data_IF_809209622838
#
_entry.id   IF_809209622838
#
_cell.length_a   1.000
_cell.length_b   1.000
_cell.length_c   1.000
_cell.angle_alpha   90.00
_cell.angle_beta   90.00
_cell.angle_gamma   90.00
#
_symmetry.space_group_name_H-M   'P 1'
#
loop_
_entity.id
_entity.type
_entity.pdbx_description
1 polymer ?
#
# COMPACT_ATOMS: atom_id res chain seq x y z
N UNK A 1 -6.90 -9.66 27.39
CA UNK A 1 -5.97 -9.78 27.26
C UNK A 1 -5.20 -11.45 26.57
N UNK A 2 -5.80 -12.39 27.08
CA UNK A 2 -5.80 -13.71 27.21
C UNK A 2 -5.71 -14.44 25.64
N UNK A 3 -7.24 -13.68 25.19
CA UNK A 3 -7.36 -14.08 23.44
C UNK A 3 -6.01 -13.33 22.23
N UNK A 4 -5.50 -12.42 22.72
CA UNK A 4 -4.29 -11.90 22.14
C UNK A 4 -2.79 -13.17 22.36
N UNK A 5 -2.95 -13.87 23.11
CA UNK A 5 -2.02 -14.43 23.20
C UNK A 5 -2.54 -16.03 22.69
N UNK A 6 -3.89 -16.69 22.91
CA UNK A 6 -4.33 -17.58 22.03
C UNK A 6 -4.08 -17.47 20.41
N UNK A 7 -4.38 -16.03 20.21
CA UNK A 7 -3.74 -15.69 18.79
C UNK A 7 -3.09 -15.09 18.15
N UNK A 8 -1.67 -15.53 19.29
CA UNK A 8 -0.14 -15.40 19.55
C UNK A 8 -0.11 -13.60 18.48
N UNK A 9 -1.06 -12.80 18.65
CA UNK A 9 -0.90 -11.55 18.74
C UNK A 9 0.03 -10.68 19.71
N UNK A 10 1.13 -10.28 19.59
CA UNK A 10 1.28 -8.88 20.45
C UNK A 10 0.91 -7.98 20.80
N UNK A 11 0.68 -7.81 22.27
CA UNK A 11 -0.62 -7.31 23.19
C UNK A 11 -0.05 -5.49 22.82
N UNK A 12 -0.11 -4.97 21.79
CA UNK A 12 0.38 -3.94 22.01
C UNK A 12 -1.42 -2.73 22.13
N UNK A 13 -1.13 -2.07 22.27
CA UNK A 13 -2.33 -0.81 22.83
C UNK A 13 -3.12 -0.80 22.11
N UNK A 14 -2.79 -0.57 20.51
CA UNK A 14 -3.83 -0.68 19.58
C UNK A 14 -4.28 -2.09 19.55
N UNK A 15 -3.89 -3.21 19.28
CA UNK A 15 -4.52 -4.42 19.77
C UNK A 15 -5.47 -4.68 21.07
N UNK A 16 -4.97 -4.17 21.89
CA UNK A 16 -5.64 -4.67 23.40
C UNK A 16 -6.44 -3.47 23.18
N UNK A 17 -7.01 -2.75 22.72
CA UNK A 17 -7.96 -1.36 22.41
C UNK A 17 -8.68 -2.21 21.42
N UNK A 18 -8.75 -2.44 20.59
CA UNK A 18 -9.12 -3.14 19.61
C UNK A 18 -10.09 -4.41 19.62
N UNK A 19 -9.51 -5.13 20.71
CA UNK A 19 -10.14 -6.13 21.21
C UNK A 19 -11.33 -5.86 22.54
N UNK A 20 -11.15 -4.67 23.25
CA UNK A 20 -12.20 -4.16 24.29
C UNK A 20 -13.26 -4.09 23.10
N UNK A 21 -13.10 -3.18 22.16
CA UNK A 21 -13.78 -2.46 21.38
C UNK A 21 -14.85 -4.14 20.80
N UNK A 22 -14.58 -4.64 20.03
CA UNK A 22 -14.75 -6.53 19.68
C UNK A 22 -15.42 -6.71 20.60
N UNK A 23 -15.54 -6.83 22.23
CA UNK A 23 -16.02 -7.18 23.30
C UNK A 23 -16.91 -6.22 23.81
N UNK A 24 -17.70 -5.09 23.21
CA UNK A 24 -17.99 -3.66 23.37
C UNK A 24 -18.25 -3.29 24.84
N UNK A 25 -17.21 -3.05 25.26
CA UNK A 25 -16.41 -2.71 26.65
C UNK A 25 -16.26 -1.43 26.55
N UNK A 26 -17.19 -1.29 27.86
CA UNK A 26 -17.42 0.49 28.41
C UNK A 26 -16.45 1.19 27.74
N UNK A 27 -16.25 2.04 26.74
CA UNK A 27 -15.69 3.19 26.48
C UNK A 27 -14.65 3.87 27.65
N UNK A 28 -14.79 4.12 28.60
CA UNK A 28 -14.12 4.59 29.80
C UNK A 28 -13.16 3.63 30.08
N UNK A 29 -13.46 2.21 29.98
CA UNK A 29 -12.41 1.06 29.77
C UNK A 29 -11.48 1.14 28.64
N UNK A 30 -12.29 1.17 27.20
CA UNK A 30 -11.30 1.29 26.41
C UNK A 30 -10.21 2.64 26.04
N UNK A 31 -10.64 3.37 27.18
CA UNK A 31 -9.91 4.35 27.57
C UNK A 31 -8.50 4.48 28.66
N UNK A 32 -8.85 3.75 29.70
CA UNK A 32 -8.05 3.72 30.63
C UNK A 32 -7.30 2.12 30.90
N UNK A 33 -7.40 1.44 30.18
CA UNK A 33 -7.18 -0.08 30.22
C UNK A 33 -5.54 0.03 30.60
N UNK A 34 -5.11 0.91 29.68
CA UNK A 34 -3.47 1.14 30.27
C UNK A 34 -3.19 0.99 32.01
N UNK A 35 -3.66 1.99 32.75
CA UNK A 35 -3.46 2.12 33.41
C UNK A 35 -4.33 1.29 34.61
N UNK A 36 -5.34 0.49 34.07
CA UNK A 36 -6.20 -0.06 34.63
C UNK A 36 -5.36 -1.48 34.90
N UNK A 37 -4.20 -2.04 33.70
CA UNK A 37 -3.68 -3.19 33.76
C UNK A 37 -2.51 -2.83 34.93
N UNK A 38 -2.39 -1.70 34.95
CA UNK A 38 -0.88 -1.13 35.84
C UNK A 38 -1.12 -1.30 36.98
N UNK A 39 -2.68 -1.05 37.70
CA UNK A 39 -2.95 -0.95 39.03
C UNK A 39 -2.96 -2.71 39.79
N UNK A 40 -2.63 -3.58 38.60
CA UNK A 40 -2.46 -4.82 39.18
C UNK A 40 -0.84 -5.65 38.40
N UNK A 41 0.13 -5.61 39.34
CA UNK A 41 1.35 -5.59 38.85
C UNK A 41 1.72 -7.16 39.46
N UNK A 42 0.80 -7.47 40.03
CA UNK A 42 1.04 -9.05 40.10
C UNK A 42 1.12 -9.68 39.36
N UNK A 43 -0.25 -9.53 38.31
CA UNK A 43 -0.77 -10.09 37.18
C UNK A 43 -0.48 -9.66 35.92
N UNK A 44 0.00 -8.06 35.61
CA UNK A 44 0.41 -7.47 34.56
C UNK A 44 1.58 -6.85 34.55
N UNK A 45 2.46 -6.96 33.82
CA UNK A 45 3.34 -6.24 33.40
C UNK A 45 3.09 -4.75 32.13
N UNK A 46 2.86 -3.87 32.32
CA UNK A 46 2.97 -3.29 31.15
C UNK A 46 4.27 -1.88 31.13
N UNK A 47 4.75 -2.16 29.92
CA UNK A 47 6.15 -1.62 28.94
C UNK A 47 5.26 -0.79 28.32
N UNK A 48 6.08 1.14 28.99
CA UNK A 48 5.62 2.17 28.21
C UNK A 48 7.24 2.48 27.82
N UNK A 49 7.00 1.97 26.65
CA UNK A 49 8.74 2.59 25.86
C UNK A 49 8.83 4.37 25.71
N UNK A 50 9.77 4.52 26.18
CA UNK A 50 10.66 5.94 25.73
C UNK A 50 10.11 6.61 24.83
N UNK A 51 9.69 7.38 24.12
CA UNK A 51 9.47 7.76 22.77
C UNK A 51 8.39 8.22 21.97
N UNK A 52 7.21 7.84 23.42
CA UNK A 52 5.85 7.84 22.29
C UNK A 52 5.21 6.52 21.33
N UNK A 53 5.93 5.56 21.51
CA UNK A 53 5.71 4.26 21.14
C UNK A 53 4.51 4.00 21.82
N UNK A 54 3.60 3.03 21.12
CA UNK A 54 2.32 2.60 22.22
C UNK A 54 2.58 2.02 23.14
N UNK A 55 2.30 1.68 24.17
CA UNK A 55 2.26 0.75 25.31
C UNK A 55 2.09 -1.15 25.69
N UNK A 56 3.03 -1.84 25.66
CA UNK A 56 2.11 -3.76 25.22
C UNK A 56 2.24 -4.00 26.79
N UNK A 57 1.31 -4.48 26.82
CA UNK A 57 0.22 -5.24 27.67
C UNK A 57 0.84 -6.71 27.99
N UNK A 58 1.21 -7.05 29.05
CA UNK A 58 1.93 -8.57 29.14
C UNK A 58 1.37 -9.60 30.22
N UNK A 59 0.89 -10.33 30.64
CA UNK A 59 1.16 -11.34 31.74
C UNK A 59 1.97 -11.25 32.50
N UNK A 60 2.21 -11.17 33.73
CA UNK A 60 3.27 -11.14 34.55
C UNK A 60 4.22 -12.86 34.41
N UNK A 61 3.95 -13.87 34.27
CA UNK A 61 4.10 -15.04 33.84
C UNK A 61 3.00 -15.45 32.90
N UNK A 62 4.12 -15.95 32.04
CA UNK A 62 3.32 -16.44 30.71
C UNK A 62 2.73 -17.48 30.24
N UNK A 63 1.23 -17.87 30.39
CA UNK A 63 0.75 -19.29 30.58
C UNK A 63 1.74 -20.26 29.42
N UNK A 64 1.64 -21.56 30.29
CA UNK A 64 2.89 -22.88 29.59
C UNK A 64 2.33 -23.19 28.55
N UNK A 65 1.49 -22.67 27.81
CA UNK A 65 0.54 -23.13 26.43
C UNK A 65 1.19 -22.08 25.62
N UNK A 66 1.26 -20.96 25.51
CA UNK A 66 2.09 -19.76 24.76
C UNK A 66 3.13 -19.90 24.05
N UNK A 67 2.87 -20.27 22.92
CA UNK A 67 4.20 -20.41 21.86
C UNK A 67 4.95 -19.39 21.33
N UNK A 68 5.14 -18.08 22.04
CA UNK A 68 5.44 -17.14 21.59
C UNK A 68 4.80 -16.59 20.26
N UNK A 69 4.78 -14.91 19.74
CA UNK A 69 4.27 -14.13 19.35
C UNK A 69 4.64 -14.65 17.64
N UNK A 70 3.45 -14.14 16.51
CA UNK A 70 3.73 -14.29 15.17
C UNK A 70 4.29 -12.71 15.25
N UNK A 71 5.70 -12.61 13.69
CA UNK A 71 5.91 -11.32 13.20
C UNK A 71 5.18 -11.26 11.65
N UNK A 72 4.19 -10.61 12.09
CA UNK A 72 3.17 -10.65 10.97
C UNK A 72 3.65 -10.00 9.69
N UNK A 73 4.86 -9.21 10.00
CA UNK A 73 5.49 -8.47 8.43
C UNK A 73 6.64 -9.56 8.35
N UNK A 74 7.26 -10.59 8.74
CA UNK A 74 8.17 -11.50 8.27
C UNK A 74 7.97 -11.92 6.73
N UNK A 75 9.24 -11.93 6.62
CA UNK A 75 8.78 -12.65 4.58
C UNK A 75 9.02 -14.31 4.42
N UNK A 76 9.11 -14.45 5.45
CA UNK A 76 9.36 -16.08 5.41
C UNK A 76 7.80 -16.40 5.40
N UNK A 77 7.89 -17.50 4.23
CA UNK A 77 6.68 -18.22 3.78
C UNK A 77 7.05 -19.75 5.05
N UNK A 78 6.40 -20.16 5.53
CA UNK A 78 6.36 -21.38 6.39
C UNK A 78 5.37 -22.36 6.25
N UNK A 79 4.21 -21.66 5.33
CA UNK A 79 3.22 -22.63 5.09
C UNK A 79 2.89 -23.46 3.48
N UNK A 80 2.48 -24.76 3.59
CA UNK A 80 2.66 -25.50 2.70
C UNK A 80 1.66 -24.87 1.22
N UNK A 81 1.59 -25.71 0.12
CA UNK A 81 1.55 -25.29 -1.11
C UNK A 81 -0.11 -25.84 -0.98
N UNK A 82 -0.19 -26.71 -0.51
CA UNK A 82 -1.82 -27.15 0.17
C UNK A 82 -3.00 -26.13 0.72
N UNK A 83 -2.48 -25.50 1.43
CA UNK A 83 -2.95 -23.98 1.96
C UNK A 83 -3.27 -22.89 1.22
N UNK A 84 -2.04 -23.02 0.27
CA UNK A 84 -1.82 -21.70 -0.44
C UNK A 84 -3.04 -21.88 -2.08
N UNK A 85 -2.78 -23.41 -2.02
CA UNK A 85 -3.69 -23.88 -3.44
C UNK A 85 -5.56 -23.74 -2.70
N UNK A 86 -5.64 -23.82 -1.35
CA UNK A 86 -7.03 -24.01 -0.95
C UNK A 86 -7.40 -22.35 -0.88
N UNK A 87 -6.53 -21.51 -0.67
CA UNK A 87 -6.70 -20.06 -0.17
C UNK A 87 -7.12 -19.75 -1.94
N UNK A 88 -6.12 -20.00 -2.71
CA UNK A 88 -6.68 -19.30 -4.19
C UNK A 88 -7.90 -19.99 -4.67
N UNK A 89 -8.13 -20.86 -4.65
CA UNK A 89 -9.42 -21.67 -4.96
C UNK A 89 -10.61 -20.80 -4.31
N UNK A 90 -10.30 -20.34 -2.82
CA UNK A 90 -11.23 -19.55 -2.14
C UNK A 90 -11.55 -18.34 -2.43
N UNK A 91 -10.34 -17.88 -2.78
CA UNK A 91 -10.54 -16.33 -3.52
C UNK A 91 -10.73 -16.39 -5.12
N UNK A 92 -10.86 -17.63 -5.75
CA UNK A 92 -11.50 -17.63 -7.30
C UNK A 92 -13.14 -17.06 -7.08
N UNK A 93 -13.65 -16.37 -6.72
CA UNK A 93 -14.87 -15.67 -6.67
C UNK A 93 -14.76 -14.16 -6.41
N UNK A 94 -16.04 -13.42 -6.23
CA UNK A 94 -16.44 -11.66 -5.85
C UNK A 94 -15.85 -11.88 -4.32
N UNK A 95 -14.86 -11.30 -3.88
CA UNK A 95 -15.02 -10.98 -2.74
C UNK A 95 -14.39 -9.79 -2.29
N UNK A 96 -14.68 -9.29 -1.24
CA UNK A 96 -13.98 -7.43 -0.64
C UNK A 96 -13.91 -7.64 0.58
N UNK A 97 -12.80 -7.34 1.39
CA UNK A 97 -12.70 -7.54 2.74
C UNK A 97 -12.24 -6.01 3.24
N UNK A 98 -12.61 -5.72 4.06
CA UNK A 98 -12.77 -4.43 4.97
C UNK A 98 -11.90 -4.55 5.91
N UNK A 99 -11.22 -3.66 6.32
CA UNK A 99 -10.41 -3.96 7.73
C UNK A 99 -8.82 -3.79 7.39
N UNK A 100 -8.54 -4.01 6.43
CA UNK A 100 -6.90 -4.03 6.16
C UNK A 100 -6.58 -5.27 6.74
N UNK A 101 -5.43 -6.38 7.04
CA UNK A 101 -5.32 -7.26 6.97
C UNK A 101 -5.59 -7.82 8.21
N UNK A 102 -6.15 -7.43 9.43
CA UNK A 102 -6.59 -7.94 10.59
C UNK A 102 -7.66 -7.91 10.32
N UNK A 103 -8.67 -7.21 9.51
CA UNK A 103 -9.97 -7.36 9.13
C UNK A 103 -10.25 -8.21 8.27
N UNK A 104 -9.28 -8.61 7.20
CA UNK A 104 -9.23 -9.63 6.03
C UNK A 104 -9.21 -11.07 6.71
N UNK A 105 -8.22 -11.04 7.77
CA UNK A 105 -8.05 -12.27 8.70
C UNK A 105 -9.27 -12.69 9.46
N UNK A 106 -9.35 -11.90 10.40
CA UNK A 106 -11.21 -11.87 10.52
C UNK A 106 -12.05 -12.36 10.45
N UNK A 107 -12.21 -11.99 8.98
CA UNK A 107 -13.91 -12.44 8.42
C UNK A 107 -13.01 -13.63 7.66
N UNK A 108 -11.96 -14.21 7.29
CA UNK A 108 -11.41 -15.24 6.76
C UNK A 108 -11.62 -16.62 8.20
N UNK A 109 -11.71 -16.19 9.23
CA UNK A 109 -11.46 -16.98 10.27
C UNK A 109 -12.86 -17.13 10.61
N UNK A 110 -14.13 -16.26 10.33
CA UNK A 110 -15.15 -16.15 10.94
C UNK A 110 -16.07 -17.01 9.72
N UNK A 111 -15.60 -17.23 8.24
CA UNK A 111 -15.64 -18.40 7.46
C UNK A 111 -16.08 -19.65 7.60
N UNK A 112 -14.97 -20.15 8.77
CA UNK A 112 -14.60 -21.35 9.25
C UNK A 112 -13.97 -21.87 8.28
N UNK A 113 -13.30 -21.56 7.70
CA UNK A 113 -12.39 -22.78 6.44
C UNK A 113 -11.70 -23.29 6.95
N UNK A 114 -11.72 -25.05 6.48
CA UNK A 114 -11.24 -26.09 7.17
C UNK A 114 -10.23 -25.83 6.87
N UNK A 115 -9.16 -25.20 5.75
CA UNK A 115 -7.57 -25.21 5.89
C UNK A 115 -6.84 -24.24 6.35
N UNK A 116 -7.96 -23.27 7.20
CA UNK A 116 -7.17 -22.48 8.31
C UNK A 116 -7.65 -22.44 9.69
N UNK A 117 -8.17 -23.80 10.17
CA UNK A 117 -8.38 -24.51 11.40
C UNK A 117 -7.67 -24.72 12.64
N UNK A 118 -6.37 -24.65 12.03
CA UNK A 118 -5.22 -25.05 12.35
C UNK A 118 -4.41 -23.92 12.72
N UNK A 119 -4.92 -22.73 12.36
CA UNK A 119 -4.11 -21.74 12.74
C UNK A 119 -4.33 -20.63 13.57
N UNK A 120 -3.85 -19.85 14.49
CA UNK A 120 -4.10 -18.60 15.07
C UNK A 120 -4.98 -17.73 14.39
N UNK A 121 -5.37 -16.57 14.75
CA UNK A 121 -5.19 -15.44 13.76
C UNK A 121 -4.11 -14.85 13.55
N UNK A 122 -3.60 -14.93 14.05
CA UNK A 122 -1.82 -14.29 14.33
C UNK A 122 -1.11 -14.67 13.17
N UNK A 123 -1.13 -15.93 12.82
CA UNK A 123 -0.76 -16.81 11.69
C UNK A 123 -1.43 -16.11 10.17
N UNK A 124 -2.63 -16.21 10.55
CA UNK A 124 -3.85 -15.96 9.42
C UNK A 124 -3.68 -14.37 9.19
N UNK A 125 -3.24 -13.22 9.98
CA UNK A 125 -2.50 -12.21 9.83
C UNK A 125 -1.49 -12.07 8.37
N UNK A 126 -0.19 -12.95 9.65
CA UNK A 126 1.08 -13.45 8.40
C UNK A 126 0.16 -13.65 6.82
N UNK A 127 -0.40 -15.07 6.72
CA UNK A 127 -0.67 -15.45 5.68
C UNK A 127 -1.22 -14.34 5.27
N UNK A 128 -2.42 -13.71 5.46
CA UNK A 128 -2.63 -12.82 4.42
C UNK A 128 -1.73 -11.44 3.83
N UNK A 129 -0.99 -11.01 4.57
CA UNK A 129 0.32 -10.52 4.36
C UNK A 129 1.04 -10.99 3.41
N UNK A 130 1.75 -12.54 3.68
CA UNK A 130 2.40 -12.84 2.64
C UNK A 130 1.30 -13.05 1.20
N UNK A 131 0.04 -13.10 1.67
CA UNK A 131 -1.07 -13.26 -0.19
C UNK A 131 -0.50 -11.64 -0.48
N UNK A 132 -0.55 -10.93 -0.11
CA UNK A 132 -0.04 -9.39 -0.31
C UNK A 132 0.96 -9.21 -1.13
N UNK A 133 1.88 -9.43 -0.36
CA UNK A 133 3.44 -9.43 -0.70
C UNK A 133 4.41 -10.27 -1.82
N UNK A 134 3.93 -11.73 -1.30
CA UNK A 134 5.23 -12.63 -1.88
C UNK A 134 4.32 -13.33 -3.12
N UNK A 135 2.78 -13.94 -2.58
CA UNK A 135 1.89 -14.79 -3.53
C UNK A 135 0.99 -14.24 -4.06
N UNK A 136 0.60 -12.82 -4.09
CA UNK A 136 0.00 -11.77 -5.14
C UNK A 136 -1.25 -12.17 -5.21
N UNK A 137 -1.99 -13.30 -4.56
CA UNK A 137 -3.24 -13.91 -4.41
C UNK A 137 -4.16 -12.31 -4.29
N UNK A 138 -3.80 -11.73 -3.41
CA UNK A 138 -4.89 -10.20 -3.08
C UNK A 138 -4.01 -8.94 -3.26
N UNK A 139 -5.01 -7.96 -3.31
CA UNK A 139 -4.82 -6.51 -3.47
C UNK A 139 -5.69 -5.79 -2.72
N UNK A 140 -4.85 -4.29 -2.71
CA UNK A 140 -5.53 -3.43 -2.27
C UNK A 140 -5.80 -2.77 -3.22
N UNK A 141 -7.20 -2.42 -2.97
CA UNK A 141 -7.99 -1.66 -3.85
C UNK A 141 -9.24 -1.18 -3.12
N UNK A 142 -8.98 0.72 -3.49
CA UNK A 142 -9.94 1.55 -2.87
C UNK A 142 -10.25 1.02 -1.07
N UNK A 143 -9.20 1.25 -0.38
CA UNK A 143 -9.35 0.81 0.80
C UNK A 143 -10.00 -0.43 1.31
N UNK A 144 -9.59 -1.53 0.50
CA UNK A 144 -10.37 -2.36 0.51
C UNK A 144 -9.50 -3.88 0.30
N UNK A 145 -9.59 -4.96 0.65
CA UNK A 145 -8.81 -6.29 0.12
C UNK A 145 -9.39 -7.06 -0.56
N UNK A 146 -9.02 -6.89 -2.17
CA UNK A 146 -9.54 -7.86 -3.23
C UNK A 146 -8.64 -9.14 -3.54
N UNK A 147 -9.39 -10.23 -3.82
CA UNK A 147 -8.52 -11.15 -5.18
C UNK A 147 -8.20 -10.18 -6.12
N UNK A 148 -7.25 -10.95 -6.69
CA UNK A 148 -6.14 -9.77 -7.68
C UNK A 148 -7.23 -10.56 -9.04
N UNK A 149 -7.73 -11.56 -9.01
CA UNK A 149 -8.04 -12.18 -10.40
C UNK A 149 -9.18 -11.03 -10.52
N UNK A 150 -10.35 -10.24 -9.19
CA UNK A 150 -11.32 -9.90 -9.73
C UNK A 150 -10.90 -8.46 -10.02
N UNK A 151 -9.95 -8.08 -9.72
CA UNK A 151 -9.63 -6.96 -10.09
C UNK A 151 -9.11 -6.76 -11.38
N UNK A 152 -8.45 -7.60 -11.83
CA UNK A 152 -8.22 -8.20 -13.51
C UNK A 152 -9.21 -8.55 -13.90
N UNK A 153 -10.53 -9.38 -14.04
CA UNK A 153 -11.33 -9.79 -14.70
C UNK A 153 -12.75 -7.92 -14.95
N UNK A 154 -12.18 -7.69 -13.85
CA UNK A 154 -12.94 -6.38 -14.25
C UNK A 154 -12.10 -5.37 -15.43
N UNK A 155 -11.40 -5.64 -15.77
CA UNK A 155 -11.10 -5.33 -16.92
C UNK A 155 -11.78 -5.83 -18.41
N UNK A 156 -12.21 -4.47 -19.08
CA UNK A 156 -13.42 -5.92 -20.11
C UNK A 156 -12.71 -6.62 -21.00
N UNK A 157 -13.07 -7.52 -20.96
CA UNK A 157 -12.95 -8.89 -21.96
C UNK A 157 -13.15 -8.31 -23.27
N UNK A 158 -12.88 -7.91 -24.48
CA UNK A 158 -12.93 -7.93 -25.64
C UNK A 158 -13.84 -9.11 -25.84
N UNK A 159 -14.84 -8.79 -26.05
CA UNK A 159 -16.33 -10.10 -26.49
C UNK A 159 -17.21 -9.67 -26.63
N UNK A 160 -17.88 -8.98 -27.61
CA UNK A 160 -19.27 -8.74 -28.61
C UNK A 160 -19.99 -8.70 -27.80
N UNK A 161 -20.51 -6.98 -28.34
CA UNK A 161 -21.82 -7.00 -29.22
C UNK A 161 -23.08 -6.36 -28.46
N UNK A 162 -23.27 -4.99 -28.70
CA UNK A 162 -24.53 -4.45 -28.44
C UNK A 162 -24.62 -3.56 -27.18
N UNK A 163 -24.52 -2.30 -27.46
CA UNK A 163 -25.43 -1.54 -27.14
C UNK A 163 -26.22 -1.27 -25.86
N UNK A 164 -25.79 -0.74 -24.75
CA UNK A 164 -26.30 0.61 -24.54
C UNK A 164 -25.28 1.53 -23.36
N UNK A 165 -25.02 2.83 -23.74
CA UNK A 165 -23.85 3.54 -22.84
C UNK A 165 -24.55 4.04 -21.49
N UNK A 166 -23.15 3.50 -20.60
CA UNK A 166 -23.31 4.64 -19.84
C UNK A 166 -21.76 5.39 -19.85
N UNK A 167 -21.73 6.73 -19.77
CA UNK A 167 -20.34 7.51 -19.23
C UNK A 167 -19.21 7.22 -19.04
N UNK A 168 -18.34 7.33 -20.02
CA UNK A 168 -16.69 7.38 -20.46
C UNK A 168 -16.20 7.75 -19.08
N UNK A 169 -15.67 7.29 -18.12
CA UNK A 169 -14.88 7.47 -17.13
C UNK A 169 -13.15 6.82 -17.43
N UNK A 170 -12.65 7.82 -18.10
CA UNK A 170 -11.34 7.34 -18.53
C UNK A 170 -10.15 7.15 -17.54
N UNK A 171 -10.12 5.83 -17.46
CA UNK A 171 -9.16 5.22 -16.88
C UNK A 171 -7.41 5.29 -17.70
N UNK A 172 -7.01 6.30 -16.55
CA UNK A 172 -5.73 6.78 -17.44
C UNK A 172 -4.63 5.17 -17.54
N UNK A 173 -4.49 5.03 -18.74
CA UNK A 173 -2.84 3.98 -19.00
C UNK A 173 -1.64 4.12 -17.88
N UNK A 174 -1.61 2.53 -17.60
CA UNK A 174 -0.42 2.53 -16.26
C UNK A 174 1.18 2.70 -16.94
N UNK A 175 1.67 3.59 -15.94
CA UNK A 175 2.72 3.96 -16.74
C UNK A 175 4.09 2.52 -16.29
N UNK A 176 4.57 1.76 -17.08
CA UNK A 176 5.45 0.42 -17.20
C UNK A 176 6.77 0.25 -17.05
N UNK A 177 7.56 1.31 -17.85
CA UNK A 177 8.67 1.80 -17.66
C UNK A 177 9.46 2.60 -17.61
N UNK A 178 10.46 2.87 -17.01
CA UNK A 178 11.68 4.25 -16.72
C UNK A 178 11.63 4.83 -17.62
N UNK A 179 11.57 4.89 -19.08
CA UNK A 179 12.11 5.92 -20.30
C UNK A 179 9.97 6.42 -20.08
N UNK A 180 9.13 6.09 -20.04
CA UNK A 180 7.74 6.63 -20.03
C UNK A 180 7.56 7.20 -18.67
N UNK A 181 8.17 6.86 -17.36
CA UNK A 181 7.95 7.69 -16.54
C UNK A 181 8.68 8.81 -16.94
N UNK A 182 9.91 8.77 -17.03
CA UNK A 182 10.82 9.56 -17.08
C UNK A 182 10.51 10.80 -18.14
N UNK A 183 9.88 10.49 -19.19
CA UNK A 183 9.37 11.21 -20.20
C UNK A 183 7.78 12.29 -19.62
N UNK A 184 7.25 11.60 -19.03
CA UNK A 184 5.91 12.20 -18.51
C UNK A 184 6.70 13.53 -17.28
N UNK A 185 7.69 12.56 -16.56
CA UNK A 185 8.07 13.82 -15.65
C UNK A 185 8.79 15.11 -15.91
N UNK A 186 9.39 14.72 -17.17
CA UNK A 186 10.16 15.83 -18.10
C UNK A 186 8.90 16.77 -18.26
N UNK A 187 7.70 16.32 -19.07
CA UNK A 187 6.44 17.21 -19.37
C UNK A 187 6.27 18.13 -18.03
N UNK A 188 5.83 17.09 -17.09
CA UNK A 188 5.47 17.98 -15.88
C UNK A 188 6.16 19.21 -15.20
N UNK A 189 7.53 18.57 -15.18
CA UNK A 189 8.86 19.69 -14.44
C UNK A 189 8.70 20.80 -15.23
N UNK A 190 8.61 20.92 -16.88
CA UNK A 190 8.56 21.75 -18.03
C UNK A 190 7.51 23.20 -17.94
N UNK A 191 6.42 22.46 -17.50
CA UNK A 191 5.32 23.42 -16.65
C UNK A 191 5.23 23.64 -15.71
N UNK A 192 5.97 23.62 -14.42
CA UNK A 192 6.01 23.49 -13.13
C UNK A 192 8.43 24.32 -12.79
N UNK A 193 8.41 24.77 -12.95
CA UNK A 193 10.15 24.97 -13.00
C UNK A 193 10.31 25.09 -11.55
N UNK A 194 9.55 25.60 -11.01
CA UNK A 194 9.99 25.52 -9.55
C UNK A 194 10.25 24.29 -8.59
N UNK A 195 9.81 22.93 -9.60
CA UNK A 195 9.65 21.81 -9.07
C UNK A 195 8.41 21.43 -8.76
N UNK A 196 8.22 20.06 -8.18
CA UNK A 196 7.19 19.52 -7.57
C UNK A 196 6.89 18.77 -6.42
N UNK A 197 6.19 18.65 -5.12
CA UNK A 197 5.63 18.18 -4.52
C UNK A 197 5.59 16.95 -4.72
N UNK A 198 6.93 15.96 -3.98
CA UNK A 198 6.77 14.11 -4.00
C UNK A 198 5.22 13.57 -4.04
N UNK A 199 4.48 13.74 -2.86
CA UNK A 199 3.15 13.04 -2.44
C UNK A 199 2.25 13.60 -3.69
N UNK A 200 2.53 14.83 -4.18
CA UNK A 200 1.51 15.35 -5.34
C UNK A 200 1.74 14.51 -6.63
N UNK A 201 2.95 13.78 -6.91
CA UNK A 201 3.38 13.53 -8.31
C UNK A 201 2.34 12.61 -8.68
N UNK A 202 1.75 11.64 -7.94
CA UNK A 202 0.82 10.73 -8.62
C UNK A 202 -0.52 11.54 -8.75
N UNK A 203 -0.84 12.22 -8.22
CA UNK A 203 -2.39 13.25 -8.07
C UNK A 203 -1.88 14.30 -9.52
N UNK A 204 -0.66 14.90 -9.88
CA UNK A 204 -0.44 15.20 -11.09
C UNK A 204 -0.42 14.52 -12.19
N UNK A 205 0.40 12.91 -12.42
CA UNK A 205 0.59 12.65 -13.65
C UNK A 205 -1.42 11.95 -13.72
N UNK A 206 -1.95 11.34 -12.79
CA UNK A 206 -3.72 11.57 -13.03
C UNK A 206 -3.91 12.42 -13.67
N UNK A 207 -3.95 13.70 -12.49
CA UNK A 207 -4.98 14.49 -14.00
C UNK A 207 -4.43 15.27 -14.93
N UNK A 208 -3.06 15.37 -15.53
CA UNK A 208 -2.66 15.86 -16.47
C UNK A 208 -2.37 15.05 -17.33
N UNK A 209 -2.07 13.92 -17.25
CA UNK A 209 -1.49 13.06 -18.53
C UNK A 209 -2.50 11.80 -18.70
N UNK A 210 -3.43 11.69 -17.49
CA UNK A 210 -4.41 10.36 -17.49
C UNK A 210 -3.48 9.50 -17.39
N UNK A 211 -2.61 9.07 -16.79
CA UNK A 211 -1.57 8.02 -16.35
C UNK A 211 -1.68 7.78 -14.76
N UNK A 212 -1.18 6.37 -14.65
CA UNK A 212 -1.52 5.90 -13.20
C UNK A 212 0.25 5.73 -13.18
N UNK A 213 0.67 6.12 -11.84
CA UNK A 213 1.82 5.69 -11.25
C UNK A 213 1.97 4.99 -10.32
N UNK A 214 2.38 3.44 -9.90
CA UNK A 214 2.52 2.60 -9.49
C UNK A 214 3.82 2.53 -8.95
N UNK A 215 4.51 2.22 -7.83
CA UNK A 215 5.41 2.04 -7.18
C UNK A 215 5.77 0.56 -7.26
N UNK A 216 4.95 -0.61 -7.22
CA UNK A 216 4.84 -1.72 -7.49
C UNK A 216 5.26 -2.11 -9.26
N UNK A 217 5.33 -1.38 -9.94
CA UNK A 217 5.35 -1.47 -11.19
C UNK A 217 7.45 -1.65 -11.49
N UNK A 218 7.61 -0.52 -10.76
CA UNK A 218 8.59 -0.32 -10.56
C UNK A 218 9.70 -1.46 -9.65
N UNK A 219 9.19 -2.05 -8.48
CA UNK A 219 9.48 -2.85 -7.37
C UNK A 219 10.00 -2.00 -6.34
N UNK A 220 9.37 -1.18 -6.39
CA UNK A 220 10.03 0.00 -5.31
C UNK A 220 8.21 -0.38 -4.01
N UNK A 221 8.63 0.11 -3.06
CA UNK A 221 7.51 -0.27 -1.84
C UNK A 221 7.16 1.62 -1.15
N UNK A 222 8.05 2.42 -1.68
CA UNK A 222 8.17 3.96 -1.47
C UNK A 222 7.85 5.06 -2.73
N UNK A 223 7.44 5.88 -2.56
CA UNK A 223 7.50 6.15 -3.87
C UNK A 223 9.25 6.94 -4.02
N UNK A 224 9.48 7.48 -3.03
CA UNK A 224 11.15 8.01 -3.16
C UNK A 224 12.00 7.23 -3.72
N UNK A 225 11.68 6.17 -3.42
CA UNK A 225 12.41 5.08 -3.90
C UNK A 225 12.92 5.04 -5.27
N UNK A 226 11.83 5.20 -6.08
CA UNK A 226 11.71 5.21 -7.86
C UNK A 226 12.89 6.16 -7.78
N UNK A 227 12.89 7.40 -7.25
CA UNK A 227 14.36 8.23 -7.24
C UNK A 227 16.05 7.81 -6.92
N UNK A 228 15.97 6.66 -6.79
CA UNK A 228 16.91 5.98 -6.40
C UNK A 228 17.74 5.15 -7.64
N UNK A 229 16.34 5.07 -8.54
CA UNK A 229 16.87 3.93 -9.44
C UNK A 229 17.82 4.86 -10.59
N UNK A 230 18.03 4.37 -11.54
CA UNK A 230 18.46 4.87 -12.56
C UNK A 230 17.01 4.51 -13.90
N UNK A 231 17.03 5.72 -14.67
CA UNK A 231 17.47 7.08 -14.99
C UNK A 231 16.98 8.27 -14.50
N UNK A 232 16.37 7.99 -13.56
CA UNK A 232 15.57 9.05 -12.13
C UNK A 232 16.80 9.44 -11.32
N UNK A 233 17.81 8.76 -11.02
CA UNK A 233 18.62 8.91 -10.10
C UNK A 233 19.31 10.54 -10.28
N UNK A 234 20.05 10.12 -11.80
CA UNK A 234 20.99 11.40 -12.87
C UNK A 234 20.01 11.89 -13.80
N UNK A 235 18.89 12.02 -13.32
CA UNK A 235 17.92 12.94 -14.35
C UNK A 235 17.44 13.88 -13.06
N UNK A 236 16.97 13.78 -12.04
CA UNK A 236 16.01 14.63 -11.27
C UNK A 236 16.71 14.64 -9.74
N UNK A 237 16.60 16.04 -9.45
CA UNK A 237 16.93 16.13 -8.00
C UNK A 237 16.19 16.19 -7.10
N UNK A 238 16.16 14.94 -5.68
CA UNK A 238 15.14 15.58 -4.53
C UNK A 238 15.91 16.54 -3.48
N UNK A 239 14.77 17.64 -3.39
CA UNK A 239 15.47 19.11 -2.35
C UNK A 239 14.77 18.91 -1.51
N UNK A 240 15.54 19.14 0.23
CA UNK A 240 14.09 19.34 1.13
C UNK A 240 14.49 20.65 1.19
N UNK A 241 13.73 21.56 1.52
CA UNK A 241 12.95 22.74 1.85
C UNK A 241 13.59 22.76 3.21
N UNK A 242 13.28 24.08 3.80
CA UNK A 242 14.20 24.33 5.01
C UNK A 242 13.08 23.66 6.68
N UNK A 243 11.98 23.43 6.29
CA UNK A 243 10.98 22.52 7.50
C UNK A 243 11.38 20.88 7.27
N UNK A 244 12.35 20.46 6.77
CA UNK A 244 12.39 19.29 6.74
C UNK A 244 11.65 17.80 5.94
N UNK A 245 10.46 18.47 6.54
CA UNK A 245 9.55 17.09 6.12
C UNK A 245 8.61 17.52 4.65
N UNK A 246 9.07 18.68 3.29
CA UNK A 246 8.78 18.41 2.19
C UNK A 246 10.15 18.55 1.21
N UNK A 247 9.51 16.96 0.27
CA UNK A 247 10.28 17.09 -0.58
C UNK A 247 9.57 17.21 -1.76
N UNK A 248 11.00 17.85 -3.22
CA UNK A 248 10.05 18.29 -4.20
C UNK A 248 11.76 17.59 -5.04
N UNK A 249 11.09 17.18 -6.42
CA UNK A 249 11.13 16.74 -7.38
C UNK A 249 11.35 17.84 -8.24
N UNK A 250 12.73 17.41 -8.93
CA UNK A 250 13.33 18.86 -9.78
C UNK A 250 14.07 18.09 -10.87
N UNK A 251 14.02 18.98 -12.16
CA UNK A 251 14.85 18.85 -13.14
C UNK A 251 16.43 19.06 -12.55
N UNK A 252 17.13 18.00 -12.62
CA UNK A 252 18.59 17.98 -12.89
C UNK A 252 18.97 18.97 -14.02
N UNK A 253 20.53 19.13 -14.41
CA UNK A 253 20.79 19.70 -15.32
C UNK A 253 21.14 19.03 -16.58
N UNK A 254 20.65 19.39 -17.65
CA UNK A 254 20.01 18.59 -18.98
C UNK A 254 21.26 18.43 -19.37
N UNK A 255 22.30 19.09 -19.29
CA UNK A 255 23.81 18.90 -19.98
C UNK A 255 24.83 17.30 -19.45
N UNK A 256 23.64 17.29 -17.97
CA UNK A 256 24.75 16.05 -17.25
C UNK A 256 24.04 14.81 -17.68
N UNK A 257 22.76 14.92 -18.77
CA UNK A 257 22.15 13.66 -18.79
C UNK A 257 22.82 12.49 -19.63
N UNK A 258 22.66 11.57 -19.38
CA UNK A 258 23.51 10.41 -20.72
C UNK A 258 22.91 10.61 -21.63
N UNK A 259 23.27 9.94 -23.24
CA UNK A 259 22.71 10.27 -24.59
C UNK A 259 21.49 9.68 -24.71
N UNK A 260 21.35 8.67 -24.34
CA UNK A 260 19.57 8.49 -24.25
C UNK A 260 18.89 9.01 -23.36
N UNK A 261 18.95 9.69 -22.53
CA UNK A 261 18.08 10.41 -21.72
C UNK A 261 17.77 11.59 -22.46
N UNK A 262 18.92 12.53 -22.99
CA UNK A 262 18.96 13.42 -23.65
C UNK A 262 18.07 13.27 -25.22
N UNK A 263 17.83 11.87 -26.26
CA UNK A 263 17.15 11.78 -26.58
C UNK A 263 15.67 11.94 -26.26
N UNK A 264 15.24 10.96 -24.99
CA UNK A 264 13.88 11.31 -24.01
C UNK A 264 13.28 12.65 -23.23
N UNK A 265 14.44 13.92 -23.38
CA UNK A 265 14.48 14.86 -23.02
C UNK A 265 14.12 15.57 -24.15
N UNK A 266 14.21 15.51 -25.22
CA UNK A 266 14.27 16.01 -26.96
C UNK A 266 12.95 15.57 -27.39
N UNK A 267 12.60 14.51 -26.93
CA UNK A 267 11.16 14.04 -27.28
C UNK A 267 9.95 14.33 -26.47
N UNK A 268 10.55 14.75 -25.02
CA UNK A 268 9.15 15.65 -24.45
C UNK A 268 9.36 17.15 -25.12
N UNK A 269 10.26 17.88 -24.99
CA UNK A 269 10.19 19.16 -25.78
C UNK A 269 9.42 19.40 -26.90
N UNK A 270 9.97 18.19 -28.00
CA UNK A 270 9.24 17.94 -29.45
C UNK A 270 7.87 17.88 -29.17
N UNK A 271 6.99 17.21 -28.09
CA UNK A 271 5.79 17.00 -28.14
C UNK A 271 5.31 18.11 -27.14
N UNK A 272 5.58 18.78 -26.31
CA UNK A 272 5.17 20.14 -26.28
C UNK A 272 4.71 21.32 -26.97
N UNK A 273 6.14 21.44 -28.00
CA UNK A 273 6.19 22.51 -28.87
C UNK A 273 5.40 22.37 -29.57
N UNK A 274 4.52 20.75 -30.20
CA UNK A 274 3.67 20.37 -30.78
C UNK A 274 2.05 20.74 -30.71
N UNK A 275 2.12 20.96 -29.00
CA UNK A 275 0.31 21.27 -27.91
C UNK A 275 0.75 22.48 -28.24
N UNK A 276 1.92 23.32 -28.34
CA UNK A 276 1.52 24.66 -27.84
C UNK A 276 1.25 25.53 -29.54
N UNK A 277 2.21 24.47 -30.38
CA UNK A 277 1.38 25.22 -32.15
C UNK A 277 0.47 25.07 -32.20
N UNK A 278 -0.32 23.70 -31.64
CA UNK A 278 -1.81 23.49 -32.01
C UNK A 278 -2.87 24.10 -31.40
N UNK A 279 -2.72 24.60 -29.88
CA UNK A 279 -3.46 25.59 -29.04
C UNK A 279 -3.56 26.96 -29.78
N UNK A 280 -2.45 27.95 -31.03
CA UNK A 280 -2.91 28.51 -30.92
C UNK A 280 -3.27 28.54 -32.87
N UNK A 281 -3.58 27.73 -33.17
CA UNK A 281 -4.77 27.35 -34.32
C UNK A 281 -6.42 27.28 -34.58
N UNK A 282 -6.61 27.38 -32.71
CA UNK A 282 -7.88 27.24 -32.50
C UNK A 282 -8.08 28.53 -31.16
N UNK A 283 -7.17 29.73 -31.02
CA UNK A 283 -7.56 31.28 -30.28
C UNK A 283 -7.45 31.60 -31.68
N UNK A 284 -8.22 31.16 -32.65
CA UNK A 284 -8.68 32.59 -34.41
C UNK A 284 -9.89 32.04 -34.48
N UNK A 285 -10.52 32.00 -34.05
CA UNK A 285 -12.21 32.29 -35.10
C UNK A 285 -13.01 32.69 -33.92
#
# INVERSE_FOLDING_TARGET
LESLYQDRIKPMANYVKGRLKERNSPEVFVKTFVELYGQHPDLFEVQNPMGGDEATIFFHKNPEWFKGWIDIDSPEDPYDEVLWGSLAKFLDGEHTFAGGRYGMARELMQRNLAFLAPYTLGQVCHIVQLSIQHRRLIVYHRKMLKPIQTVLCQLPSEGNGNGAAPEISSEGEEIKDMDDLTLVLFRMLMHHPSGIRLCRMKQMIKHEFSRKLSEMAFQCTKLIELFSQEPLSATFVLDTENDGKSIYVRLGNPDTFSDHIKGVYAMANAAEAKQALQGLQHGVS
#
